data_IF_819994923999
#
_entry.id   IF_819994923999
#
_cell.length_a   1.000
_cell.length_b   1.000
_cell.length_c   1.000
_cell.angle_alpha   90.00
_cell.angle_beta   90.00
_cell.angle_gamma   90.00
#
_symmetry.space_group_name_H-M   'P 1'
#
loop_
_entity.id
_entity.type
_entity.pdbx_description
1 polymer ?
#
# COMPACT_ATOMS: atom_id res chain seq x y z
N UNK A 1 4.11 24.50 -19.03
CA UNK A 1 3.46 23.77 -18.61
C UNK A 1 4.18 22.77 -17.09
N UNK A 2 3.32 23.47 -15.85
CA UNK A 2 3.65 22.92 -14.82
C UNK A 2 3.58 21.43 -13.97
N UNK A 3 3.61 20.66 -13.89
CA UNK A 3 3.77 18.99 -13.39
C UNK A 3 2.98 19.34 -11.98
N UNK A 4 2.88 20.26 -11.49
CA UNK A 4 2.42 20.01 -9.96
C UNK A 4 1.20 19.64 -9.82
N UNK A 5 0.03 20.17 -10.76
CA UNK A 5 -1.54 19.69 -10.13
C UNK A 5 -1.66 18.42 -10.72
N UNK A 6 -0.89 16.98 -10.94
CA UNK A 6 -1.17 16.01 -10.98
C UNK A 6 -0.92 15.29 -10.04
N UNK A 7 -0.66 15.84 -8.48
CA UNK A 7 -0.66 14.81 -7.58
C UNK A 7 -1.22 15.75 -6.30
N UNK A 8 -2.27 16.14 -6.66
CA UNK A 8 -3.04 16.57 -5.70
C UNK A 8 -4.03 15.05 -4.77
N UNK A 9 -3.57 14.52 -4.02
CA UNK A 9 -4.14 13.38 -3.11
C UNK A 9 -5.85 13.70 -2.83
N UNK A 10 -5.71 14.91 -3.01
CA UNK A 10 -7.15 15.67 -2.04
C UNK A 10 -8.61 15.62 -2.72
N UNK A 11 -8.71 15.30 -3.87
CA UNK A 11 -9.88 15.25 -4.63
C UNK A 11 -10.49 13.65 -4.56
N UNK A 12 -10.12 12.81 -3.41
CA UNK A 12 -11.26 11.49 -3.86
C UNK A 12 -12.53 11.91 -3.19
N UNK A 13 -13.33 11.31 -4.24
CA UNK A 13 -14.40 11.45 -3.99
C UNK A 13 -14.90 9.79 -3.76
N UNK A 14 -15.06 9.71 -2.63
CA UNK A 14 -15.34 8.54 -1.72
C UNK A 14 -16.60 7.54 -2.49
N UNK A 15 -17.58 8.09 -3.37
CA UNK A 15 -18.75 7.90 -3.90
C UNK A 15 -18.34 6.80 -4.86
N UNK A 16 -17.36 7.00 -5.68
CA UNK A 16 -17.21 6.27 -6.79
C UNK A 16 -15.65 5.16 -6.61
N UNK A 17 -15.15 5.13 -5.65
CA UNK A 17 -14.25 4.36 -5.14
C UNK A 17 -14.27 3.12 -5.54
N UNK A 18 -13.56 2.16 -6.45
CA UNK A 18 -13.76 0.80 -6.66
C UNK A 18 -14.10 0.07 -5.22
N UNK A 19 -14.61 -0.81 -5.82
CA UNK A 19 -15.21 -1.97 -4.79
C UNK A 19 -15.06 -3.06 -5.42
N UNK A 20 -14.28 -4.04 -4.56
CA UNK A 20 -14.22 -5.65 -5.02
C UNK A 20 -14.61 -6.57 -3.30
N UNK A 21 -15.40 -7.46 -3.72
CA UNK A 21 -16.08 -8.65 -3.04
C UNK A 21 -15.09 -9.99 -2.91
N UNK A 22 -14.38 -9.95 -1.63
CA UNK A 22 -13.13 -10.68 -1.64
C UNK A 22 -13.45 -11.78 -0.41
N UNK A 23 -13.06 -12.98 -0.55
CA UNK A 23 -13.16 -13.98 0.90
C UNK A 23 -12.91 -12.75 2.36
N UNK A 24 -11.28 -12.20 2.17
CA UNK A 24 -11.29 -11.04 2.70
C UNK A 24 -12.28 -9.92 3.80
N UNK A 25 -13.32 -10.17 2.67
CA UNK A 25 -14.46 -8.81 3.28
C UNK A 25 -14.51 -8.00 1.96
N UNK A 26 -14.71 -6.50 1.92
CA UNK A 26 -15.05 -6.01 1.15
C UNK A 26 -13.47 -4.71 1.21
N UNK A 27 -13.34 -4.68 -0.26
CA UNK A 27 -12.01 -3.89 -0.25
C UNK A 27 -12.57 -2.85 -1.12
N UNK A 28 -11.74 -1.54 -0.46
CA UNK A 28 -12.16 -0.27 -1.25
C UNK A 28 -10.99 -0.01 -1.93
N UNK A 29 -10.86 0.29 -3.02
CA UNK A 29 -9.25 1.00 -3.61
C UNK A 29 -9.36 2.47 -4.02
N UNK A 30 -8.38 2.75 -5.16
CA UNK A 30 -8.43 4.08 -6.08
C UNK A 30 -8.23 3.57 -7.39
N UNK A 31 -8.35 5.03 -7.99
CA UNK A 31 -7.82 5.09 -9.04
C UNK A 31 -6.73 5.81 -9.04
N UNK A 32 -5.21 5.52 -10.19
CA UNK A 32 -4.17 5.90 -9.82
C UNK A 32 -3.14 5.93 -11.26
N UNK A 33 -3.82 6.98 -12.41
CA UNK A 33 -3.10 7.07 -13.88
C UNK A 33 -3.86 5.83 -14.86
N UNK A 34 -5.15 6.11 -14.49
CA UNK A 34 -5.68 4.73 -15.84
C UNK A 34 -5.54 3.28 -15.15
N UNK A 35 -5.06 2.84 -14.27
CA UNK A 35 -5.33 1.86 -13.22
C UNK A 35 -6.05 1.94 -11.99
N UNK A 36 -7.06 0.68 -11.69
CA UNK A 36 -7.72 0.52 -10.34
C UNK A 36 -6.86 -0.16 -9.58
N UNK A 37 -6.50 0.57 -8.60
CA UNK A 37 -5.72 0.22 -6.91
C UNK A 37 -6.11 -0.40 -6.15
N UNK A 38 -5.91 -1.19 -5.59
CA UNK A 38 -5.62 -1.35 -4.09
C UNK A 38 -4.63 -1.86 -2.92
N UNK A 39 -4.47 -0.95 -2.49
CA UNK A 39 -3.30 -1.14 -1.58
C UNK A 39 -2.88 -1.77 -0.31
N UNK A 40 -1.96 -2.28 -0.02
CA UNK A 40 -1.57 -2.43 1.46
C UNK A 40 -3.00 -3.63 2.01
N UNK A 41 -2.96 -4.47 1.14
CA UNK A 41 -4.44 -5.64 1.90
C UNK A 41 -3.57 -6.62 2.38
N UNK A 42 -3.80 -6.68 4.14
CA UNK A 42 -3.13 -7.40 4.97
C UNK A 42 -3.80 -8.91 4.79
N UNK A 43 -2.89 -9.90 4.11
CA UNK A 43 -3.32 -11.33 3.76
C UNK A 43 -2.62 -12.67 4.68
N UNK A 44 -2.27 -12.06 5.60
CA UNK A 44 -1.86 -13.09 6.84
C UNK A 44 -1.23 -11.97 7.89
N UNK A 45 -0.69 -13.00 9.18
CA UNK A 45 0.05 -12.73 10.17
C UNK A 45 0.99 -13.84 10.52
N UNK A 46 1.99 -13.35 10.73
CA UNK A 46 2.89 -14.01 11.38
C UNK A 46 4.22 -13.56 12.35
N UNK A 47 4.22 -14.49 13.44
CA UNK A 47 4.95 -13.99 14.54
C UNK A 47 6.60 -14.50 14.03
N UNK A 48 7.80 -14.13 14.23
CA UNK A 48 8.60 -14.43 14.30
C UNK A 48 9.38 -15.74 13.90
N UNK A 49 9.58 -15.97 12.91
CA UNK A 49 10.26 -17.59 12.91
C UNK A 49 9.29 -18.68 12.99
N UNK A 50 7.81 -18.21 12.59
CA UNK A 50 6.45 -18.96 12.15
C UNK A 50 6.28 -19.03 11.16
N UNK A 51 5.27 -19.95 11.01
CA UNK A 51 4.78 -20.13 9.30
C UNK A 51 3.55 -18.86 9.75
N UNK A 52 2.87 -18.48 8.46
CA UNK A 52 1.87 -17.29 8.39
C UNK A 52 0.74 -18.07 9.23
N UNK A 53 -0.02 -17.41 9.38
CA UNK A 53 -1.97 -17.58 9.51
C UNK A 53 -2.59 -16.68 8.83
N UNK A 54 -3.43 -17.20 8.08
CA UNK A 54 -4.30 -16.24 7.05
C UNK A 54 -5.22 -15.25 8.05
N UNK A 55 -5.34 -13.96 7.50
CA UNK A 55 -6.05 -12.71 8.07
C UNK A 55 -7.62 -13.55 8.27
N UNK A 56 -8.06 -13.29 9.09
CA UNK A 56 -9.51 -13.19 9.44
C UNK A 56 -10.11 -12.83 8.42
N UNK A 57 -11.41 -12.52 7.77
CA UNK A 57 -12.32 -11.74 6.97
C UNK A 57 -12.66 -10.90 7.95
N UNK A 58 -12.54 -9.24 7.04
CA UNK A 58 -13.19 -8.16 7.78
C UNK A 58 -14.68 -8.16 7.64
N UNK A 59 -15.46 -7.85 8.73
CA UNK A 59 -16.82 -7.54 8.63
C UNK A 59 -16.92 -6.29 7.99
N UNK A 60 -16.01 -4.77 8.09
CA UNK A 60 -16.25 -3.91 7.70
C UNK A 60 -15.08 -3.87 6.58
N UNK A 61 -15.49 -2.67 5.37
CA UNK A 61 -15.00 -2.28 4.69
C UNK A 61 -13.14 -2.19 4.98
N UNK A 62 -12.13 -2.47 3.86
CA UNK A 62 -10.91 -2.93 4.35
C UNK A 62 -10.98 -1.32 2.98
N UNK A 63 -10.12 -0.32 3.91
CA UNK A 63 -9.42 0.98 2.70
C UNK A 63 -8.03 0.77 2.29
N UNK A 64 -7.90 -0.27 1.50
CA UNK A 64 -7.19 -0.06 0.68
C UNK A 64 -6.12 1.16 -0.39
N UNK A 65 -5.86 1.53 0.57
CA UNK A 65 -5.43 3.32 -0.59
C UNK A 65 -4.20 3.79 -0.03
N UNK A 66 -3.62 2.89 0.92
CA UNK A 66 -1.70 3.28 1.47
C UNK A 66 -1.31 1.96 1.53
N UNK A 67 -0.10 2.44 1.23
CA UNK A 67 0.83 1.08 1.01
C UNK A 67 1.16 0.64 2.47
N UNK A 68 1.25 -0.82 1.70
CA UNK A 68 1.77 -1.00 3.87
C UNK A 68 3.38 -0.90 3.57
N UNK A 69 4.08 -1.16 5.06
CA UNK A 69 5.17 -0.81 5.56
C UNK A 69 6.26 -1.98 4.65
N UNK A 70 7.26 -1.73 4.25
CA UNK A 70 8.42 -2.60 3.87
C UNK A 70 8.66 -3.64 4.68
N UNK A 71 9.22 -4.97 4.16
CA UNK A 71 9.63 -5.67 5.27
C UNK A 71 10.99 -5.03 5.98
N UNK A 72 11.70 -5.71 7.25
CA UNK A 72 12.73 -5.04 7.75
C UNK A 72 13.49 -5.13 7.00
N UNK A 73 14.90 -4.38 6.41
CA UNK A 73 16.30 -4.87 5.29
C UNK A 73 16.45 -3.38 5.91
N UNK A 74 18.05 -3.72 5.74
CA UNK A 74 19.06 -2.72 6.27
C UNK A 74 19.07 -2.05 4.88
N UNK A 75 19.54 -0.80 4.70
CA UNK A 75 19.16 0.08 3.77
C UNK A 75 20.82 -0.20 3.13
N UNK A 76 20.93 -0.17 1.89
CA UNK A 76 22.35 -0.50 1.16
C UNK A 76 22.52 0.75 0.39
N UNK A 77 23.31 1.77 0.66
CA UNK A 77 22.99 3.61 -0.18
C UNK A 77 23.95 3.52 -1.93
N UNK A 78 24.68 2.17 -1.51
CA UNK A 78 24.92 1.91 -3.22
C UNK A 78 24.24 1.28 -4.51
N UNK A 79 22.91 0.40 -3.55
CA UNK A 79 21.59 0.09 -4.50
C UNK A 79 20.49 0.56 -4.32
N UNK A 80 20.52 1.87 -3.95
CA UNK A 80 19.70 2.55 -3.99
C UNK A 80 20.33 3.84 -5.15
N UNK A 81 21.68 3.97 -5.18
CA UNK A 81 22.40 4.81 -6.41
C UNK A 81 22.06 4.40 -7.54
N UNK A 82 22.42 2.76 -7.64
CA UNK A 82 22.48 1.89 -8.92
C UNK A 82 20.97 1.45 -9.50
N UNK A 83 19.84 1.65 -8.60
CA UNK A 83 18.79 1.92 -8.82
C UNK A 83 17.89 2.79 -9.01
N UNK A 84 18.67 4.51 -8.79
CA UNK A 84 17.99 5.84 -8.97
C UNK A 84 17.57 6.47 -7.87
N UNK A 85 17.31 5.43 -7.34
CA UNK A 85 16.08 5.87 -5.58
C UNK A 85 16.88 6.80 -4.99
N UNK A 86 16.27 7.74 -4.40
CA UNK A 86 16.68 8.94 -3.44
C UNK A 86 16.05 8.41 -1.87
N UNK A 87 17.00 8.93 -1.09
CA UNK A 87 16.79 8.44 0.13
C UNK A 87 15.47 9.16 0.88
N UNK A 88 14.55 9.42 0.01
CA UNK A 88 12.80 10.06 0.13
C UNK A 88 11.84 9.21 0.88
N UNK A 89 12.15 7.62 0.02
CA UNK A 89 10.96 6.50 -0.60
C UNK A 89 11.03 5.11 0.54
N UNK A 90 12.44 5.22 1.48
CA UNK A 90 12.15 4.79 3.01
C UNK A 90 12.15 5.07 3.83
N UNK A 91 10.65 5.30 4.54
CA UNK A 91 10.37 5.65 5.55
C UNK A 91 10.86 4.37 6.75
N UNK A 92 11.77 4.40 7.50
CA UNK A 92 12.04 3.50 8.36
C UNK A 92 10.84 3.58 9.46
N UNK A 93 9.86 2.61 9.13
CA UNK A 93 8.63 1.98 10.48
C UNK A 93 9.43 1.64 11.67
N UNK A 94 9.62 2.59 12.46
CA UNK A 94 10.73 2.06 13.58
C UNK A 94 9.60 0.94 14.46
N UNK A 95 10.13 -0.35 14.45
CA UNK A 95 10.25 -1.12 15.49
C UNK A 95 9.19 -0.98 17.02
#
# INVERSE_FOLDING_TARGET
MHYDELNSRAERNDHDAPRFTTPAGEIVGWRDKGVIRASGIRYVRAQRFRTPTDEPPSITPIQATEWSPASPQNTIPELNEALGVTEQEFHAVEG
#
